data_IF_148146371220
#
_entry.id   IF_148146371220
#
_cell.length_a   1.000
_cell.length_b   1.000
_cell.length_c   1.000
_cell.angle_alpha   90.00
_cell.angle_beta   90.00
_cell.angle_gamma   90.00
#
_symmetry.space_group_name_H-M   'P 1'
#
loop_
_entity.id
_entity.type
_entity.pdbx_description
1 polymer ?
#
# COMPACT_ATOMS: atom_id res chain seq x y z
N UNK A 1 -10.36 -35.31 13.98
CA UNK A 1 -10.88 -35.37 15.12
C UNK A 1 -10.88 -33.61 15.64
N UNK A 2 -11.99 -33.10 15.43
CA UNK A 2 -12.03 -31.52 15.99
C UNK A 2 -12.35 -31.73 17.57
N UNK A 3 -11.72 -30.68 18.37
CA UNK A 3 -13.05 -30.98 19.82
C UNK A 3 -13.47 -29.69 19.68
N UNK A 4 -14.56 -29.78 19.98
CA UNK A 4 -15.97 -29.09 19.76
C UNK A 4 -15.49 -28.58 21.21
N UNK A 5 -14.64 -27.25 21.22
CA UNK A 5 -14.79 -25.83 22.61
C UNK A 5 -15.71 -26.33 23.08
N UNK A 6 -16.28 -26.74 24.22
CA UNK A 6 -17.39 -27.11 25.44
C UNK A 6 -17.54 -25.37 26.17
N UNK A 7 -18.52 -25.20 26.84
CA UNK A 7 -18.98 -23.85 27.48
C UNK A 7 -18.17 -23.88 28.42
N UNK A 8 -17.32 -25.03 29.11
CA UNK A 8 -16.51 -25.16 30.55
C UNK A 8 -15.43 -24.83 30.64
N UNK A 9 -14.59 -23.88 29.39
CA UNK A 9 -13.29 -23.82 29.86
C UNK A 9 -13.52 -22.13 30.69
N UNK A 10 -14.53 -21.44 30.66
CA UNK A 10 -14.15 -19.81 31.31
C UNK A 10 -14.85 -20.25 32.83
N UNK A 11 -14.71 -21.48 33.66
CA UNK A 11 -15.04 -21.35 35.12
C UNK A 11 -13.51 -21.50 35.90
N UNK A 12 -12.62 -20.61 35.18
CA UNK A 12 -11.48 -20.99 35.86
C UNK A 12 -10.88 -19.67 36.14
N UNK A 13 -11.53 -18.80 35.81
CA UNK A 13 -11.32 -17.19 36.53
C UNK A 13 -12.68 -16.75 36.42
N UNK A 14 -12.69 -16.10 37.37
CA UNK A 14 -13.88 -15.00 38.04
C UNK A 14 -14.38 -14.01 37.32
N UNK A 15 -13.57 -13.33 36.36
CA UNK A 15 -14.03 -12.76 35.73
C UNK A 15 -14.02 -12.45 33.71
N UNK A 16 -15.07 -12.77 33.33
CA UNK A 16 -15.29 -12.25 31.59
C UNK A 16 -14.07 -11.93 30.99
N UNK A 17 -13.59 -12.55 29.73
CA UNK A 17 -12.41 -11.50 29.01
C UNK A 17 -11.14 -11.65 29.97
N UNK A 18 -10.98 -11.85 31.48
CA UNK A 18 -9.75 -11.91 32.26
C UNK A 18 -10.19 -10.06 33.10
N UNK A 19 -11.58 -9.27 32.57
CA UNK A 19 -11.67 -7.68 33.04
C UNK A 19 -11.28 -7.38 32.20
N UNK A 20 -10.73 -7.39 30.84
CA UNK A 20 -9.85 -6.55 29.95
C UNK A 20 -10.60 -6.43 28.35
N UNK A 21 -11.72 -6.90 28.55
CA UNK A 21 -12.91 -6.57 27.26
C UNK A 21 -14.09 -7.19 27.44
N UNK A 22 -15.10 -7.02 26.42
CA UNK A 22 -16.18 -7.76 26.52
C UNK A 22 -16.44 -8.61 25.80
N UNK A 23 -17.24 -9.69 26.47
CA UNK A 23 -17.92 -10.67 25.59
C UNK A 23 -18.43 -10.62 24.35
N UNK A 24 -18.55 -11.01 23.17
CA UNK A 24 -19.58 -10.72 21.97
C UNK A 24 -19.57 -11.83 21.63
N UNK A 25 -20.39 -12.62 21.30
CA UNK A 25 -21.20 -14.14 20.70
C UNK A 25 -19.89 -15.35 21.14
N UNK A 26 -19.75 -15.38 22.14
CA UNK A 26 -18.76 -16.33 23.07
C UNK A 26 -17.03 -15.91 22.83
N UNK A 27 -16.88 -14.31 21.84
CA UNK A 27 -15.54 -14.12 21.64
C UNK A 27 -15.25 -12.63 22.75
N UNK A 28 -14.11 -13.06 22.75
CA UNK A 28 -13.54 -11.87 23.50
C UNK A 28 -13.46 -10.70 22.74
N UNK A 29 -13.77 -9.27 23.51
CA UNK A 29 -13.04 -8.07 22.22
C UNK A 29 -12.49 -7.70 23.56
N UNK A 30 -11.04 -7.39 23.55
CA UNK A 30 -9.61 -7.26 24.31
C UNK A 30 -10.24 -5.28 23.77
N UNK A 31 -9.64 -5.20 25.14
CA UNK A 31 -9.44 -3.71 25.08
C UNK A 31 -7.96 -3.37 24.93
N UNK A 32 -7.39 -2.27 24.36
CA UNK A 32 -6.00 -2.09 23.99
C UNK A 32 -5.78 -1.58 25.37
N UNK A 33 -4.57 -2.14 25.78
CA UNK A 33 -3.42 -2.90 25.17
C UNK A 33 -3.53 -4.36 25.07
N UNK A 34 -4.83 -4.67 25.30
CA UNK A 34 -4.91 -6.28 25.71
C UNK A 34 -5.26 -7.27 24.74
N UNK A 35 -4.89 -8.37 24.53
CA UNK A 35 -4.78 -9.09 23.48
C UNK A 35 -4.97 -10.94 23.93
N UNK A 36 -5.11 -12.05 23.25
CA UNK A 36 -5.82 -12.98 23.60
C UNK A 36 -6.93 -13.66 23.15
N UNK A 37 -7.08 -14.63 23.55
CA UNK A 37 -8.89 -15.47 23.47
C UNK A 37 -9.40 -14.89 24.40
N UNK A 38 -9.02 -14.61 25.59
CA UNK A 38 -9.50 -14.31 26.80
C UNK A 38 -9.12 -12.84 27.19
N UNK A 39 -8.24 -11.86 26.54
CA UNK A 39 -7.70 -11.11 26.72
C UNK A 39 -7.01 -10.78 28.20
N UNK A 40 -5.96 -12.08 28.27
CA UNK A 40 -5.09 -12.44 29.40
C UNK A 40 -3.77 -11.89 28.76
N UNK A 41 -3.77 -11.49 27.77
CA UNK A 41 -2.11 -11.01 27.31
C UNK A 41 -2.22 -9.77 27.43
N UNK A 42 -0.98 -8.78 27.64
CA UNK A 42 -0.96 -7.59 27.03
C UNK A 42 0.52 -7.42 27.00
N UNK A 43 0.58 -6.16 25.84
CA UNK A 43 2.08 -5.83 25.11
C UNK A 43 2.78 -4.87 26.68
N UNK A 44 3.51 -5.57 27.21
CA UNK A 44 4.65 -4.55 27.87
C UNK A 44 5.10 -3.48 27.26
N UNK A 45 4.87 -2.28 27.89
CA UNK A 45 5.55 -1.42 26.87
C UNK A 45 4.00 -0.09 26.88
N UNK A 46 3.29 -0.41 26.96
CA UNK A 46 2.11 0.52 26.84
C UNK A 46 1.91 0.44 29.10
N UNK A 47 1.33 1.83 29.43
CA UNK A 47 1.17 2.24 30.36
C UNK A 47 0.59 1.54 31.43
N UNK A 48 -0.30 0.65 31.42
CA UNK A 48 -1.14 -0.69 32.24
C UNK A 48 -0.61 -1.77 32.59
N UNK A 49 0.60 -2.05 31.86
CA UNK A 49 1.56 -3.08 31.75
C UNK A 49 2.42 -3.50 32.86
N UNK A 50 2.76 -3.87 34.01
CA UNK A 50 3.63 -4.16 34.94
C UNK A 50 4.27 -5.11 34.70
N UNK A 51 5.22 -5.32 33.97
CA UNK A 51 6.31 -6.78 34.43
C UNK A 51 7.79 -6.17 33.87
N UNK A 52 8.42 -7.47 33.37
CA UNK A 52 9.87 -7.45 33.04
C UNK A 52 10.06 -7.60 31.90
N UNK A 53 9.55 -7.35 30.66
CA UNK A 53 10.05 -7.72 28.99
C UNK A 53 11.25 -6.99 28.75
N UNK A 54 11.57 -6.16 29.26
CA UNK A 54 12.61 -4.98 28.87
C UNK A 54 13.84 -5.79 29.42
N UNK A 55 13.68 -6.42 30.95
CA UNK A 55 14.96 -6.86 31.02
C UNK A 55 15.67 -8.06 30.53
N UNK A 56 14.60 -8.85 30.05
CA UNK A 56 14.84 -10.21 29.48
C UNK A 56 14.87 -9.97 27.92
N UNK A 57 14.56 -8.87 27.25
CA UNK A 57 14.81 -8.55 25.93
C UNK A 57 16.15 -9.21 25.06
N UNK A 58 17.08 -8.66 25.74
CA UNK A 58 18.55 -8.82 25.00
C UNK A 58 19.38 -10.36 25.75
N UNK A 59 18.88 -10.98 26.56
CA UNK A 59 18.97 -11.90 26.84
C UNK A 59 18.00 -12.87 25.97
N UNK A 60 16.79 -12.77 25.62
CA UNK A 60 15.93 -13.68 24.70
C UNK A 60 16.37 -13.68 23.37
N UNK A 61 17.07 -12.34 23.06
CA UNK A 61 17.97 -12.17 21.17
C UNK A 61 19.10 -12.56 21.53
N UNK A 62 19.72 -13.06 22.64
CA UNK A 62 20.94 -13.51 22.06
C UNK A 62 20.96 -15.12 22.29
N UNK A 63 20.64 -15.53 23.27
CA UNK A 63 19.91 -16.96 23.50
C UNK A 63 19.34 -17.78 22.55
N UNK A 64 18.53 -16.97 22.04
CA UNK A 64 17.38 -17.62 20.89
C UNK A 64 17.74 -17.73 19.60
N UNK A 65 18.40 -16.68 19.59
CA UNK A 65 19.06 -15.95 17.80
C UNK A 65 20.05 -15.57 17.54
N UNK A 66 20.98 -15.78 18.64
CA UNK A 66 22.23 -15.18 18.74
C UNK A 66 22.96 -13.78 18.09
N UNK A 67 21.95 -13.10 18.38
CA UNK A 67 21.78 -11.17 18.03
C UNK A 67 21.42 -10.69 19.41
N UNK A 68 21.01 -9.16 19.02
CA UNK A 68 21.35 -8.24 19.94
C UNK A 68 22.61 -7.51 20.60
N UNK A 69 22.52 -6.98 21.25
CA UNK A 69 23.50 -5.78 22.20
C UNK A 69 24.25 -6.72 22.74
N UNK A 70 24.08 -8.15 23.78
CA UNK A 70 25.04 -8.85 23.95
C UNK A 70 26.28 -10.02 23.01
N UNK A 71 26.81 -9.96 22.75
CA UNK A 71 28.09 -10.50 22.14
C UNK A 71 27.94 -11.75 22.06
N UNK A 72 27.71 -12.86 21.31
CA UNK A 72 27.37 -14.48 21.49
C UNK A 72 27.95 -15.09 22.42
N UNK A 73 29.72 -14.71 22.88
CA UNK A 73 30.30 -15.32 23.72
C UNK A 73 29.94 -15.16 25.31
N UNK A 74 29.49 -13.77 25.61
CA UNK A 74 29.12 -13.38 26.88
C UNK A 74 27.66 -13.57 27.21
N UNK A 75 26.76 -14.27 26.20
CA UNK A 75 25.41 -14.22 26.63
C UNK A 75 25.21 -15.84 28.05
N UNK A 76 25.83 -16.68 27.53
CA UNK A 76 25.72 -17.49 28.98
C UNK A 76 25.95 -16.58 30.28
N UNK A 77 27.10 -15.92 30.33
CA UNK A 77 27.57 -14.88 31.61
C UNK A 77 26.63 -14.23 32.03
N UNK A 78 26.22 -13.28 31.21
CA UNK A 78 25.06 -11.95 31.57
C UNK A 78 23.51 -12.63 31.57
N UNK A 79 23.17 -13.82 31.14
CA UNK A 79 21.77 -14.04 31.37
C UNK A 79 21.35 -15.38 32.26
N UNK A 80 22.29 -15.48 33.09
CA UNK A 80 22.80 -16.77 34.19
C UNK A 80 20.71 -16.70 35.41
N UNK A 81 20.27 -15.52 34.63
CA UNK A 81 19.08 -15.42 35.18
C UNK A 81 18.03 -16.24 34.87
N UNK A 82 18.33 -16.47 33.29
CA UNK A 82 17.32 -17.46 32.55
C UNK A 82 17.70 -18.99 33.34
N UNK A 83 17.06 -19.17 34.04
CA UNK A 83 17.32 -20.66 34.37
C UNK A 83 16.84 -21.57 33.26
N UNK A 84 16.17 -21.92 32.38
CA UNK A 84 15.67 -22.71 31.49
C UNK A 84 15.14 -21.49 30.01
N UNK A 85 15.64 -21.56 28.65
CA UNK A 85 14.82 -20.91 27.72
C UNK A 85 14.30 -22.09 26.51
N UNK A 86 12.83 -22.42 26.06
CA UNK A 86 12.59 -23.27 25.10
C UNK A 86 11.88 -22.49 23.95
N UNK A 87 12.23 -23.34 22.66
CA UNK A 87 11.68 -22.47 21.83
C UNK A 87 10.65 -23.18 21.50
N UNK A 88 9.03 -22.69 21.41
CA UNK A 88 7.90 -23.38 20.50
C UNK A 88 7.52 -22.18 19.77
N UNK A 89 6.62 -23.63 18.74
CA UNK A 89 6.16 -23.06 17.88
C UNK A 89 5.41 -21.67 17.38
N UNK A 90 4.77 -22.09 18.22
CA UNK A 90 3.69 -20.57 18.97
C UNK A 90 3.44 -20.54 20.61
N UNK A 91 3.21 -19.04 21.03
CA UNK A 91 3.31 -18.62 22.12
C UNK A 91 1.63 -18.84 23.04
N UNK A 92 0.68 -18.69 22.31
CA UNK A 92 -0.54 -19.02 22.27
C UNK A 92 -0.88 -19.88 23.41
N UNK A 93 0.01 -21.37 23.97
CA UNK A 93 -0.37 -22.29 24.79
C UNK A 93 0.16 -22.15 26.04
N UNK A 94 1.12 -21.05 26.40
CA UNK A 94 2.27 -20.85 27.19
C UNK A 94 1.50 -20.14 28.01
N UNK A 95 1.66 -20.92 29.68
CA UNK A 95 1.43 -19.43 30.73
C UNK A 95 2.63 -19.00 31.11
N UNK A 96 2.03 -17.72 30.63
CA UNK A 96 3.41 -16.51 31.84
C UNK A 96 3.18 -15.01 30.85
N UNK A 97 3.67 -14.17 31.39
CA UNK A 97 4.09 -12.79 31.38
C UNK A 97 4.15 -12.61 29.52
N UNK A 98 3.73 -12.11 29.20
CA UNK A 98 3.78 -12.10 27.58
C UNK A 98 4.47 -10.69 26.94
N UNK A 99 5.74 -10.87 25.76
CA UNK A 99 6.43 -10.36 25.81
C UNK A 99 6.52 -9.96 24.80
N UNK A 100 6.53 -8.66 23.46
CA UNK A 100 6.68 -8.61 21.93
C UNK A 100 8.05 -7.65 21.97
N UNK A 101 9.21 -7.79 21.45
CA UNK A 101 9.79 -7.44 21.07
C UNK A 101 10.21 -7.05 19.80
N UNK A 102 10.82 -5.92 19.10
CA UNK A 102 11.50 -5.54 17.96
C UNK A 102 12.77 -5.15 17.70
N UNK A 103 13.77 -6.16 16.87
CA UNK A 103 15.10 -5.94 16.61
C UNK A 103 14.97 -5.23 15.72
N UNK A 104 16.16 -4.04 15.79
CA UNK A 104 16.78 -3.47 15.05
C UNK A 104 16.77 -3.72 13.22
N UNK A 105 16.36 -4.51 12.74
CA UNK A 105 15.40 -4.75 11.33
C UNK A 105 14.32 -4.91 11.20
N UNK A 106 13.40 -4.50 12.12
CA UNK A 106 12.11 -4.41 12.08
C UNK A 106 11.30 -5.52 12.57
N UNK A 107 12.06 -6.58 12.87
CA UNK A 107 11.23 -7.80 12.84
C UNK A 107 10.62 -8.06 14.53
N UNK A 108 9.59 -8.89 14.24
CA UNK A 108 9.13 -8.77 15.70
C UNK A 108 9.23 -10.33 16.53
N UNK A 109 9.69 -10.42 17.52
CA UNK A 109 9.86 -11.21 18.62
C UNK A 109 8.85 -11.54 19.51
N UNK A 110 8.46 -12.64 19.73
CA UNK A 110 7.57 -13.13 20.70
C UNK A 110 8.32 -14.04 22.00
N UNK A 111 8.00 -13.41 23.47
CA UNK A 111 8.34 -14.73 23.84
C UNK A 111 7.40 -14.28 25.04
N UNK A 112 7.30 -15.57 26.03
CA UNK A 112 6.64 -15.20 27.51
C UNK A 112 7.43 -15.88 28.30
N UNK A 113 7.86 -15.32 29.64
CA UNK A 113 8.50 -15.62 30.58
C UNK A 113 7.42 -15.86 31.94
N UNK A 114 8.03 -16.93 33.19
CA UNK A 114 7.36 -17.13 34.43
C UNK A 114 8.81 -17.04 35.23
N UNK A 115 8.71 -16.38 36.28
CA UNK A 115 9.38 -16.62 37.50
C UNK A 115 9.06 -17.54 38.20
N UNK A 116 9.49 -18.53 38.67
CA UNK A 116 9.35 -20.28 39.42
C UNK A 116 10.80 -20.02 40.47
N UNK A 117 10.89 -20.70 41.74
CA UNK A 117 11.08 -20.71 43.00
C UNK A 117 12.69 -20.74 42.85
N UNK A 118 13.08 -20.96 41.48
CA UNK A 118 14.78 -21.55 40.96
C UNK A 118 15.17 -20.47 40.08
N UNK A 119 14.47 -19.04 39.73
CA UNK A 119 14.45 -18.89 38.46
C UNK A 119 13.87 -18.56 37.67
N UNK A 120 14.24 -17.99 36.43
CA UNK A 120 12.88 -17.78 35.16
C UNK A 120 13.12 -18.53 34.30
N UNK A 121 11.75 -18.99 33.81
CA UNK A 121 11.64 -19.61 32.90
C UNK A 121 11.02 -18.99 31.30
N UNK A 122 11.82 -19.23 30.71
CA UNK A 122 11.40 -18.04 29.21
C UNK A 122 10.89 -19.38 27.94
N UNK A 123 9.70 -18.89 27.33
CA UNK A 123 9.61 -19.54 26.21
C UNK A 123 9.08 -18.62 25.06
N UNK A 124 9.95 -18.96 23.91
CA UNK A 124 10.91 -18.01 22.75
C UNK A 124 9.76 -18.78 21.48
N UNK A 125 9.51 -17.67 20.57
CA UNK A 125 8.65 -18.27 19.40
C UNK A 125 9.82 -18.51 18.11
N UNK A 126 10.07 -19.56 17.81
CA UNK A 126 10.94 -20.06 17.14
C UNK A 126 11.11 -19.58 15.52
N UNK A 127 10.15 -18.84 15.38
CA UNK A 127 10.16 -17.89 13.80
C UNK A 127 9.92 -16.69 14.38
N UNK A 128 10.40 -15.63 13.96
CA UNK A 128 10.28 -14.30 13.58
C UNK A 128 9.65 -13.47 12.77
N UNK A 129 9.00 -13.01 13.01
CA UNK A 129 7.85 -12.05 12.39
C UNK A 129 8.32 -10.90 11.74
N UNK A 130 9.04 -10.98 10.49
CA UNK A 130 9.40 -10.04 9.74
C UNK A 130 8.80 -9.24 9.13
N UNK A 131 8.98 -7.89 8.45
CA UNK A 131 8.41 -7.65 6.86
C UNK A 131 8.99 -8.38 5.56
N UNK A 132 8.60 -8.79 5.43
CA UNK A 132 8.62 -9.47 3.80
C UNK A 132 9.42 -8.42 3.02
N UNK A 133 11.03 -8.99 2.36
CA UNK A 133 11.25 -8.25 1.45
C UNK A 133 10.69 -7.62 0.61
N UNK A 134 10.44 -6.59 -0.01
CA UNK A 134 10.00 -5.99 -0.95
C UNK A 134 10.62 -6.77 -2.44
N UNK A 135 9.90 -7.21 -3.52
CA UNK A 135 10.97 -7.55 -4.89
C UNK A 135 11.28 -6.08 -5.49
N UNK A 136 12.10 -5.57 -5.04
CA UNK A 136 12.25 -4.11 -5.46
C UNK A 136 12.24 -4.11 -7.18
N UNK A 137 12.68 -4.85 -7.93
CA UNK A 137 12.35 -5.17 -9.70
C UNK A 137 11.13 -5.50 -10.30
N UNK A 138 9.72 -5.69 -9.19
CA UNK A 138 8.20 -5.53 -9.70
C UNK A 138 7.96 -4.06 -9.68
N UNK A 139 8.49 -3.61 -8.05
CA UNK A 139 7.83 -2.31 -8.10
C UNK A 139 8.32 -1.46 -9.28
N UNK A 140 9.57 -1.34 -9.77
CA UNK A 140 10.30 -0.32 -10.98
C UNK A 140 9.31 -0.73 -12.08
N UNK A 141 8.89 -1.99 -12.55
CA UNK A 141 8.83 -2.23 -13.66
C UNK A 141 7.06 -1.73 -13.97
N UNK A 142 6.46 -2.04 -12.92
CA UNK A 142 5.48 -1.94 -12.67
C UNK A 142 5.53 -0.16 -12.94
N UNK A 143 6.22 0.45 -12.28
CA UNK A 143 5.71 1.96 -12.25
C UNK A 143 6.27 2.42 -13.47
N UNK A 144 7.50 1.79 -14.22
CA UNK A 144 7.63 2.25 -15.63
C UNK A 144 6.88 1.72 -16.94
N UNK A 145 6.28 0.84 -16.80
CA UNK A 145 4.98 0.41 -17.66
C UNK A 145 3.56 1.06 -17.53
N UNK A 146 3.25 1.61 -16.29
CA UNK A 146 1.96 2.77 -16.43
C UNK A 146 2.26 4.09 -16.46
N UNK A 147 3.61 4.48 -16.28
CA UNK A 147 3.92 5.90 -17.14
C UNK A 147 4.09 5.87 -18.67
N UNK A 148 4.47 4.47 -19.27
CA UNK A 148 4.78 4.60 -20.50
C UNK A 148 3.28 4.60 -20.87
N UNK A 149 2.24 3.57 -19.98
CA UNK A 149 1.23 3.22 -20.62
C UNK A 149 -0.14 4.51 -20.74
N UNK A 150 0.25 5.48 -19.81
CA UNK A 150 -0.26 6.38 -19.31
C UNK A 150 0.35 8.08 -20.38
N UNK A 151 1.35 8.00 -20.67
CA UNK A 151 2.33 8.84 -22.00
C UNK A 151 1.85 8.16 -23.02
N UNK A 152 1.52 6.74 -23.78
CA UNK A 152 0.68 6.89 -24.95
C UNK A 152 -0.97 6.51 -25.18
N UNK A 153 -1.42 6.86 -23.68
CA UNK A 153 -3.07 6.99 -23.60
C UNK A 153 -3.24 8.63 -24.06
N UNK A 154 -2.02 9.39 -23.40
CA UNK A 154 -1.94 11.06 -23.86
C UNK A 154 -2.31 10.98 -25.15
N UNK A 155 -1.04 10.60 -25.81
CA UNK A 155 -0.85 10.92 -27.08
C UNK A 155 -2.06 10.08 -27.98
N UNK A 156 -2.44 9.19 -28.11
CA UNK A 156 -3.74 8.86 -28.63
C UNK A 156 -5.01 9.67 -28.35
N UNK A 157 -5.15 10.20 -27.20
CA UNK A 157 -5.98 11.06 -27.34
C UNK A 157 -5.89 12.00 -28.18
N UNK A 158 -4.58 12.88 -27.82
CA UNK A 158 -4.11 14.22 -28.81
C UNK A 158 -4.21 13.64 -30.38
N UNK A 159 -3.61 12.71 -30.53
CA UNK A 159 -3.76 12.32 -32.43
C UNK A 159 -5.39 12.24 -32.38
N UNK A 160 -6.56 11.77 -31.99
CA UNK A 160 -7.66 11.69 -32.00
C UNK A 160 -8.04 12.98 -32.37
N UNK A 161 -8.04 14.00 -31.35
CA UNK A 161 -8.61 15.18 -31.39
C UNK A 161 -8.17 15.75 -32.65
N UNK A 162 -6.82 15.88 -32.70
CA UNK A 162 -6.37 16.57 -33.81
C UNK A 162 -7.22 15.93 -35.31
N UNK A 163 -7.29 15.00 -35.77
CA UNK A 163 -7.91 13.99 -36.60
C UNK A 163 -8.99 14.53 -36.89
N UNK A 164 -10.01 14.37 -35.76
CA UNK A 164 -11.36 15.01 -35.74
C UNK A 164 -11.27 16.90 -36.30
N UNK A 165 -10.54 17.48 -35.42
CA UNK A 165 -10.42 18.88 -35.90
C UNK A 165 -10.37 19.00 -37.15
N UNK A 166 -9.27 18.46 -37.59
CA UNK A 166 -8.31 18.67 -38.70
C UNK A 166 -9.63 18.41 -40.06
N UNK A 167 -10.30 16.80 -40.37
CA UNK A 167 -11.49 16.56 -40.17
C UNK A 167 -12.76 17.40 -40.49
N UNK A 168 -13.01 18.06 -39.69
CA UNK A 168 -13.81 19.17 -39.54
C UNK A 168 -13.42 20.19 -40.26
N UNK A 169 -12.24 20.94 -40.13
CA UNK A 169 -11.84 21.91 -40.41
C UNK A 169 -11.93 21.61 -42.39
N UNK A 170 -11.80 20.42 -42.74
CA UNK A 170 -11.48 20.20 -44.44
C UNK A 170 -13.04 20.30 -44.49
N UNK A 171 -14.24 19.70 -43.92
CA UNK A 171 -14.99 19.80 -44.20
C UNK A 171 -15.67 21.12 -44.85
N UNK A 172 -15.75 22.24 -43.37
CA UNK A 172 -15.99 23.43 -43.70
C UNK A 172 -15.45 23.63 -45.18
N UNK A 173 -14.24 23.72 -45.36
CA UNK A 173 -13.47 24.15 -46.18
C UNK A 173 -14.44 23.81 -47.60
N UNK A 174 -14.48 22.27 -47.80
CA UNK A 174 -15.23 21.88 -49.04
C UNK A 174 -16.14 22.53 -49.37
N UNK A 175 -17.30 22.91 -48.18
CA UNK A 175 -19.13 23.46 -48.05
C UNK A 175 -18.17 24.78 -48.88
N UNK A 176 -17.30 25.59 -48.15
CA UNK A 176 -16.99 26.91 -48.43
C UNK A 176 -16.22 27.09 -49.93
N UNK A 177 -15.41 25.97 -50.16
CA UNK A 177 -15.53 26.06 -51.62
C UNK A 177 -16.31 26.21 -52.71
N UNK A 178 -17.75 25.13 -52.52
CA UNK A 178 -19.00 25.10 -53.22
C UNK A 178 -19.26 26.19 -53.31
N UNK A 179 -19.76 26.17 -52.26
CA UNK A 179 -20.60 27.97 -52.13
C UNK A 179 -20.09 29.27 -52.56
N UNK A 180 -18.41 29.54 -52.97
CA UNK A 180 -17.62 30.19 -53.76
C UNK A 180 -18.18 30.24 -54.73
N UNK A 181 -19.52 31.11 -54.97
CA UNK A 181 -19.96 31.67 -56.81
C UNK A 181 -19.01 32.42 -56.96
N UNK A 182 -18.00 32.41 -57.42
CA UNK A 182 -16.99 32.94 -58.40
C UNK A 182 -17.74 34.03 -59.22
N UNK A 183 -17.84 35.16 -58.66
CA UNK A 183 -18.67 36.15 -59.73
C UNK A 183 -18.19 36.36 -61.35
N UNK A 184 -18.22 35.19 -62.47
CA UNK A 184 -17.59 35.47 -63.73
C UNK A 184 -18.36 36.57 -64.13
N UNK A 185 -17.60 37.49 -63.85
CA UNK A 185 -17.80 39.25 -64.99
C UNK A 185 -17.36 40.14 -63.47
N UNK A 186 -15.97 40.52 -63.81
CA UNK A 186 -16.00 42.02 -63.42
C UNK A 186 -15.35 42.05 -61.99
N UNK A 187 -13.94 42.39 -61.70
CA UNK A 187 -13.30 42.66 -60.42
C UNK A 187 -13.53 44.13 -60.26
N UNK A 188 -14.43 44.75 -59.41
CA UNK A 188 -14.95 45.92 -59.12
C UNK A 188 -14.41 47.15 -59.01
N UNK A 189 -12.55 46.66 -58.56
CA UNK A 189 -11.93 47.75 -58.90
C UNK A 189 -11.08 47.59 -60.52
N UNK A 190 -11.46 46.96 -61.26
CA UNK A 190 -10.74 47.17 -62.09
C UNK A 190 -11.37 47.87 -63.72
N UNK A 191 -10.78 48.96 -64.00
CA UNK A 191 -11.24 49.82 -64.86
C UNK A 191 -10.33 49.19 -66.41
N UNK A 192 -11.05 48.99 -67.73
CA UNK A 192 -10.54 48.81 -68.99
C UNK A 192 -9.63 50.15 -69.42
N UNK A 193 -8.34 50.30 -69.19
CA UNK A 193 -7.92 51.48 -70.01
C UNK A 193 -8.36 51.17 -71.50
N UNK A 194 -8.98 50.79 -72.11
CA UNK A 194 -9.44 50.76 -73.25
C UNK A 194 -11.08 51.56 -74.13
N UNK A 195 -10.88 53.17 -74.42
CA UNK A 195 -12.06 53.40 -75.16
C UNK A 195 -12.21 53.29 -76.19
N UNK A 196 -13.49 52.29 -76.39
CA UNK A 196 -14.04 52.03 -77.76
C UNK A 196 -14.31 53.25 -78.33
N UNK A 197 -13.84 53.93 -79.36
CA UNK A 197 -14.46 55.10 -80.06
C UNK A 197 -15.31 54.19 -81.37
N UNK A 198 -16.58 53.94 -81.36
CA UNK A 198 -17.41 53.75 -82.42
C UNK A 198 -17.28 54.61 -83.38
N UNK A 199 -16.81 54.32 -84.66
CA UNK A 199 -17.07 54.95 -85.77
C UNK A 199 -18.29 55.36 -86.43
N UNK A 200 -18.88 56.92 -86.66
CA UNK A 200 -19.91 56.84 -86.98
C UNK A 200 -19.79 56.54 -88.66
N UNK A 201 -18.87 56.67 -89.67
CA UNK A 201 -19.17 56.05 -90.95
C UNK A 201 -19.14 54.91 -91.33
N UNK A 202 -19.38 54.08 -90.55
CA UNK A 202 -19.30 52.45 -90.41
C UNK A 202 -21.05 51.84 -90.63
N UNK A 203 -21.81 52.76 -90.20
CA UNK A 203 -23.75 52.15 -90.02
C UNK A 203 -24.15 52.59 -91.09
N UNK A 204 -24.14 52.73 -92.36
CA UNK A 204 -24.86 53.16 -93.62
C UNK A 204 -24.69 51.72 -94.69
N UNK A 205 -25.14 51.31 -94.74
CA UNK A 205 -25.51 50.57 -96.19
C UNK A 205 -26.33 51.42 -96.87
N UNK A 206 -25.89 51.56 -98.18
CA UNK A 206 -26.61 52.22 -99.19
C UNK A 206 -26.80 51.09 -99.77
N UNK A 207 -28.12 50.47 -100.28
CA UNK A 207 -28.53 49.97 -100.98
C UNK A 207 -27.91 49.97 -103.07
#
# INVERSE_FOLDING_TARGET
MGKSSSFDDWADSDLVCSGNGVCECNNCKCHPPYFGRLCEYCNQGEKNCTGQCEEYQDCVQCLAFGMGPIPSQECQGKCSDILTLQTVPSIGDTSGDYCSVTDGKGCRIYFTYRADNEGVLVWVQSERECPKPVELLYVVLGVLAAVVLLGLAILIVWRVVITIHDRREYQKFLIDQKNATWSENQNPIFRPARTTIANPLFGKKID
#
